data_IF_906011740810
#
_entry.id   IF_906011740810
#
_cell.length_a   1.000
_cell.length_b   1.000
_cell.length_c   1.000
_cell.angle_alpha   90.00
_cell.angle_beta   90.00
_cell.angle_gamma   90.00
#
_symmetry.space_group_name_H-M   'P 1'
#
loop_
_entity.id
_entity.type
_entity.pdbx_description
1 polymer ?
#
# COMPACT_ATOMS: atom_id res chain seq x y z
N UNK A 1 -12.73 -41.79 20.65
CA UNK A 1 -13.56 -40.55 19.71
C UNK A 1 -12.49 -39.64 19.67
N UNK A 2 -11.61 -40.23 18.18
CA UNK A 2 -10.89 -39.55 18.25
C UNK A 2 -11.14 -38.12 17.16
N UNK A 3 -11.64 -37.33 17.90
CA UNK A 3 -11.97 -35.64 17.22
C UNK A 3 -10.45 -34.94 16.67
N UNK A 4 -9.82 -35.67 15.38
CA UNK A 4 -8.80 -34.80 14.69
C UNK A 4 -8.82 -33.20 15.63
N UNK A 5 -7.76 -32.91 16.02
CA UNK A 5 -7.32 -31.97 16.78
C UNK A 5 -7.81 -30.75 15.51
N UNK A 6 -8.69 -30.62 15.69
CA UNK A 6 -8.74 -29.39 14.73
C UNK A 6 -7.99 -27.69 15.11
N UNK A 7 -6.63 -27.54 14.33
CA UNK A 7 -5.87 -26.29 14.05
C UNK A 7 -6.08 -25.09 13.55
N UNK A 8 -6.78 -24.09 14.76
CA UNK A 8 -6.88 -22.90 14.01
C UNK A 8 -5.43 -22.24 13.71
N UNK A 9 -5.75 -22.30 12.05
CA UNK A 9 -4.52 -21.72 11.68
C UNK A 9 -3.53 -20.73 12.08
N UNK A 10 -4.10 -19.66 12.33
CA UNK A 10 -3.79 -18.30 12.41
C UNK A 10 -3.14 -17.99 14.12
N UNK A 11 -3.39 -18.99 14.67
CA UNK A 11 -3.16 -19.49 16.10
C UNK A 11 -1.39 -18.71 16.58
N UNK A 12 -1.39 -17.83 17.33
CA UNK A 12 -0.10 -17.10 17.44
C UNK A 12 0.64 -16.25 16.70
N UNK A 13 -0.59 -15.58 15.98
CA UNK A 13 -0.26 -14.13 15.02
C UNK A 13 -1.34 -12.83 15.55
N UNK A 14 -0.52 -11.81 15.11
CA UNK A 14 -1.50 -10.39 15.36
C UNK A 14 -2.38 -11.01 13.98
N UNK A 15 -3.87 -10.59 14.10
CA UNK A 15 -4.47 -10.74 13.27
C UNK A 15 -4.93 -9.04 12.16
N UNK A 16 -4.49 -9.17 10.58
CA UNK A 16 -4.81 -8.07 10.60
C UNK A 16 -5.99 -8.26 9.61
N UNK A 17 -7.41 -7.46 9.64
CA UNK A 17 -8.49 -7.82 8.91
C UNK A 17 -8.56 -6.86 7.47
N UNK A 18 -8.87 -7.50 6.51
CA UNK A 18 -9.66 -6.31 5.43
C UNK A 18 -10.92 -6.05 5.68
N UNK A 19 -11.30 -5.10 5.96
CA UNK A 19 -12.94 -4.84 6.25
C UNK A 19 -13.67 -4.07 4.85
N UNK A 20 -14.57 -4.39 4.58
CA UNK A 20 -15.81 -3.88 3.32
C UNK A 20 -16.40 -2.77 3.86
N UNK A 21 -17.12 -1.93 2.69
CA UNK A 21 -17.72 -0.82 3.49
C UNK A 21 -18.96 -0.91 4.76
N UNK A 22 -19.26 -2.13 4.79
CA UNK A 22 -20.07 -2.44 6.08
C UNK A 22 -19.62 -3.14 7.48
N UNK A 23 -18.13 -2.94 7.18
CA UNK A 23 -17.36 -2.98 8.34
C UNK A 23 -17.11 -4.59 8.74
N UNK A 24 -17.42 -5.29 7.58
CA UNK A 24 -17.24 -6.57 7.64
C UNK A 24 -16.29 -7.12 7.60
N UNK A 25 -15.49 -8.03 7.94
CA UNK A 25 -13.99 -8.85 7.46
C UNK A 25 -14.44 -9.74 6.29
N UNK A 26 -13.89 -9.57 4.93
CA UNK A 26 -13.79 -9.92 4.04
C UNK A 26 -12.55 -11.05 3.92
N UNK A 27 -11.49 -11.00 4.38
CA UNK A 27 -9.69 -11.06 4.20
C UNK A 27 -9.08 -11.34 5.42
N UNK A 28 -8.62 -12.01 6.09
CA UNK A 28 -7.37 -12.08 6.61
C UNK A 28 -5.96 -11.95 6.51
N UNK A 29 -5.44 -11.47 6.81
CA UNK A 29 -3.72 -12.04 6.78
C UNK A 29 -3.38 -11.82 8.70
N UNK A 30 -2.32 -12.88 8.87
CA UNK A 30 -1.69 -13.12 10.07
C UNK A 30 0.03 -12.91 10.25
N UNK A 31 0.21 -12.12 10.85
CA UNK A 31 2.05 -12.06 11.05
C UNK A 31 2.04 -12.56 12.60
N UNK A 32 2.90 -13.49 12.59
CA UNK A 32 3.61 -14.22 13.64
C UNK A 32 4.24 -13.39 14.80
N UNK A 33 4.00 -13.85 16.08
CA UNK A 33 4.46 -12.57 17.25
C UNK A 33 5.96 -13.40 17.31
N UNK A 34 6.05 -14.74 17.35
CA UNK A 34 7.20 -15.07 17.46
C UNK A 34 7.59 -15.76 16.29
N UNK A 35 9.13 -16.17 15.94
CA UNK A 35 9.97 -16.78 15.27
C UNK A 35 8.92 -18.72 14.31
N UNK A 36 8.67 -17.85 13.26
CA UNK A 36 8.24 -18.98 12.96
C UNK A 36 8.53 -19.47 11.60
N UNK A 37 8.42 -20.45 10.85
CA UNK A 37 8.61 -20.37 8.90
C UNK A 37 7.88 -19.51 8.22
N UNK A 38 6.80 -19.41 8.36
CA UNK A 38 5.79 -18.34 7.70
C UNK A 38 5.70 -17.39 8.52
N UNK A 39 6.37 -16.02 8.17
CA UNK A 39 6.55 -14.70 9.09
C UNK A 39 4.40 -13.98 8.69
N UNK A 40 4.19 -14.13 7.37
CA UNK A 40 3.00 -13.78 7.38
C UNK A 40 2.19 -14.97 6.63
N UNK A 41 0.92 -15.39 6.95
CA UNK A 41 0.29 -15.80 6.62
C UNK A 41 -1.53 -15.46 6.46
N UNK A 42 -2.16 -15.49 4.96
CA UNK A 42 -3.26 -15.41 4.59
C UNK A 42 -4.15 -16.08 4.63
N UNK A 43 -5.70 -15.98 4.60
CA UNK A 43 -6.44 -17.05 4.90
C UNK A 43 -6.26 -17.09 3.30
N UNK A 44 -6.88 -18.62 2.64
CA UNK A 44 -7.06 -19.40 1.26
C UNK A 44 -8.69 -18.64 0.48
N UNK A 45 -7.93 -16.97 0.42
CA UNK A 45 -9.14 -16.58 -0.47
C UNK A 45 -8.64 -15.54 -1.11
N UNK A 46 -9.40 -14.48 -2.20
CA UNK A 46 -7.98 -14.12 -2.84
C UNK A 46 -7.91 -12.56 -2.55
N UNK A 47 -6.67 -12.53 -2.19
CA UNK A 47 -5.69 -11.31 -1.81
C UNK A 47 -6.44 -10.07 -2.26
N UNK A 48 -7.05 -8.94 -0.83
CA UNK A 48 -7.69 -7.51 -1.73
C UNK A 48 -6.62 -6.62 -1.14
N UNK A 49 -6.49 -5.54 -2.10
CA UNK A 49 -6.01 -4.37 -2.05
C UNK A 49 -6.92 -3.46 -0.22
N UNK A 50 -5.82 -4.11 0.93
CA UNK A 50 -5.94 -4.05 2.10
C UNK A 50 -6.55 -2.60 2.47
N UNK A 51 -7.54 -1.95 3.20
CA UNK A 51 -7.71 -0.58 3.52
C UNK A 51 -8.45 0.10 2.17
N UNK A 52 -8.94 -0.33 0.75
CA UNK A 52 -9.69 0.19 0.05
C UNK A 52 -10.06 0.60 0.06
N UNK A 53 -11.05 -0.10 0.72
CA UNK A 53 -13.15 0.42 0.77
C UNK A 53 -13.10 1.38 2.18
N UNK A 54 -12.35 1.62 3.04
CA UNK A 54 -11.83 2.66 3.74
C UNK A 54 -11.01 4.11 3.62
N UNK A 55 -10.22 3.61 2.55
CA UNK A 55 -9.53 4.84 1.76
C UNK A 55 -10.96 5.83 0.69
N UNK A 56 -11.46 4.92 -0.02
CA UNK A 56 -12.65 5.29 -0.20
C UNK A 56 -14.06 5.74 0.00
N UNK A 57 -14.32 5.29 1.21
CA UNK A 57 -15.32 5.86 1.95
C UNK A 57 -15.12 7.14 2.59
N UNK A 58 -14.23 7.41 2.76
CA UNK A 58 -13.30 8.84 3.20
C UNK A 58 -13.46 9.87 2.37
N UNK A 59 -13.79 9.36 1.36
CA UNK A 59 -14.14 10.15 -0.25
C UNK A 59 -12.80 10.74 -0.59
N UNK A 60 -11.42 10.24 -0.17
CA UNK A 60 -9.79 11.18 -0.58
C UNK A 60 -9.96 10.10 -2.36
N UNK A 61 -9.19 11.64 -3.02
CA UNK A 61 -8.64 11.44 -4.42
C UNK A 61 -7.36 11.26 -4.09
N UNK A 62 -6.59 11.05 -3.37
CA UNK A 62 -5.64 10.66 -3.32
C UNK A 62 -4.97 9.56 -2.03
N UNK A 63 -3.89 8.91 -2.34
CA UNK A 63 -3.53 7.31 -2.01
C UNK A 63 -2.59 6.93 -1.90
N UNK A 64 -1.71 6.98 -1.03
CA UNK A 64 -0.53 5.79 -0.74
C UNK A 64 -0.39 4.49 -0.87
N UNK A 65 0.26 3.81 -1.43
CA UNK A 65 0.26 2.39 -1.94
C UNK A 65 1.79 1.96 -1.45
N UNK A 66 1.43 1.14 -0.45
CA UNK A 66 2.43 0.26 0.41
C UNK A 66 2.55 -1.35 0.05
N UNK A 67 3.68 -1.62 0.76
CA UNK A 67 3.64 -3.00 0.17
C UNK A 67 2.67 -4.00 1.34
N UNK A 68 3.07 -4.02 2.32
CA UNK A 68 2.62 -4.96 3.78
C UNK A 68 1.40 -4.42 4.77
N UNK A 69 0.72 -5.25 5.10
CA UNK A 69 -0.74 -4.56 6.55
C UNK A 69 0.36 -3.83 7.54
N UNK A 70 1.74 -4.11 7.75
CA UNK A 70 1.47 -3.06 9.03
C UNK A 70 2.24 -1.76 8.48
N UNK A 71 2.77 -1.41 7.40
CA UNK A 71 2.85 -0.20 6.51
C UNK A 71 2.08 0.34 6.76
N UNK A 72 0.56 -0.17 6.26
CA UNK A 72 -0.71 0.47 6.45
C UNK A 72 -1.25 0.42 7.20
N UNK A 73 -1.16 0.06 8.42
CA UNK A 73 -0.92 0.41 9.98
C UNK A 73 -0.54 1.51 10.15
N UNK A 74 0.54 1.44 9.67
CA UNK A 74 1.03 3.19 10.35
C UNK A 74 0.81 4.07 9.83
N UNK A 75 0.59 3.91 8.08
CA UNK A 75 0.22 4.81 7.80
C UNK A 75 -1.69 5.31 8.04
N UNK A 76 -2.57 4.28 8.48
CA UNK A 76 -4.03 4.46 9.73
C UNK A 76 -3.30 5.15 10.86
N UNK A 77 -2.60 4.80 11.24
CA UNK A 77 -2.11 5.74 12.61
C UNK A 77 -1.70 7.15 12.33
N UNK A 78 -1.22 7.31 11.50
CA UNK A 78 -0.84 8.90 10.92
C UNK A 78 -2.09 9.71 10.44
N UNK A 79 -3.19 9.09 9.89
CA UNK A 79 -4.35 9.23 8.79
C UNK A 79 -3.88 9.31 8.05
N UNK A 80 -2.83 8.94 7.43
CA UNK A 80 -2.55 8.76 6.13
C UNK A 80 -3.88 8.19 5.07
N UNK A 81 -4.06 8.26 3.67
CA UNK A 81 -5.04 7.70 3.00
C UNK A 81 -3.60 6.42 2.61
N UNK A 82 -4.23 5.29 2.70
CA UNK A 82 -3.09 4.51 2.06
C UNK A 82 -3.70 2.76 1.67
N UNK A 83 -3.66 2.23 1.26
CA UNK A 83 -3.65 0.79 0.51
C UNK A 83 -2.39 -0.09 0.41
N UNK A 84 -2.58 -1.24 0.81
CA UNK A 84 -1.06 -2.26 1.13
C UNK A 84 -2.21 -3.67 -0.05
N UNK A 85 -0.71 -3.58 -0.69
CA UNK A 85 -0.72 -4.98 -1.54
C UNK A 85 -0.87 -6.30 -0.83
N UNK A 86 -0.51 -6.04 0.48
CA UNK A 86 -0.51 -7.52 1.11
C UNK A 86 -0.03 -9.17 0.78
N UNK A 87 1.04 -8.79 -0.47
CA UNK A 87 1.53 -9.88 -1.36
C UNK A 87 0.20 -9.91 -2.86
N UNK A 88 -0.56 -9.31 -3.14
CA UNK A 88 -1.54 -8.76 -4.08
C UNK A 88 -0.54 -8.58 -5.68
N UNK A 89 -0.37 -9.26 -6.44
CA UNK A 89 0.36 -8.55 -7.85
C UNK A 89 -0.92 -7.59 -8.12
N UNK A 90 -0.32 -6.43 -9.31
CA UNK A 90 -1.10 -5.14 -9.81
C UNK A 90 -1.90 -6.06 -11.06
N UNK A 91 -3.04 -6.39 -10.78
CA UNK A 91 -3.66 -7.38 -11.60
C UNK A 91 -4.28 -6.13 -12.48
N UNK A 92 -5.35 -6.44 -13.53
CA UNK A 92 -6.00 -5.29 -14.09
C UNK A 92 -7.16 -5.00 -13.16
N UNK A 93 -7.86 -6.08 -12.79
CA UNK A 93 -8.59 -5.69 -11.70
C UNK A 93 -8.28 -5.11 -10.49
N UNK A 94 -7.38 -4.51 -9.81
CA UNK A 94 -6.65 -4.17 -8.99
C UNK A 94 -6.21 -2.52 -9.74
N UNK A 95 -6.32 -2.57 -10.46
CA UNK A 95 -5.93 -1.18 -11.34
C UNK A 95 -7.45 -0.26 -11.42
N UNK A 96 -8.06 -1.18 -11.90
CA UNK A 96 -9.63 -0.86 -12.20
C UNK A 96 -9.64 -0.17 -10.85
N UNK A 97 -9.91 -0.87 -9.67
CA UNK A 97 -10.28 -0.62 -8.46
C UNK A 97 -9.26 0.97 -7.96
N UNK A 98 -8.39 1.05 -7.95
CA UNK A 98 -7.25 2.26 -8.18
C UNK A 98 -8.13 3.55 -9.13
N UNK A 99 -8.54 3.16 -9.76
CA UNK A 99 -9.02 4.22 -10.93
C UNK A 99 -9.49 5.27 -10.25
N UNK A 100 -10.58 4.77 -9.37
CA UNK A 100 -11.37 6.27 -8.43
C UNK A 100 -10.08 7.25 -8.04
N UNK A 101 -8.95 7.08 -7.67
CA UNK A 101 -7.58 7.59 -7.47
C UNK A 101 -7.36 8.89 -8.23
N UNK A 102 -7.53 10.28 -7.90
CA UNK A 102 -6.87 11.19 -9.12
C UNK A 102 -5.20 11.07 -8.84
N UNK A 103 -4.59 10.29 -7.85
CA UNK A 103 -2.64 10.95 -7.46
C UNK A 103 -2.60 9.18 -6.94
N UNK A 104 -1.59 8.70 -7.25
CA UNK A 104 -1.50 7.63 -6.53
C UNK A 104 0.19 7.49 -6.10
N UNK A 105 0.53 7.54 -4.54
CA UNK A 105 1.75 7.33 -4.18
C UNK A 105 2.70 6.55 -4.22
N UNK A 106 3.23 5.91 -4.40
CA UNK A 106 3.88 4.73 -4.33
C UNK A 106 5.30 4.43 -3.15
N UNK A 107 4.82 4.14 -2.09
CA UNK A 107 6.19 3.67 -0.84
C UNK A 107 6.12 2.59 -0.62
N UNK A 108 6.68 1.82 -1.38
CA UNK A 108 6.84 0.58 -1.53
C UNK A 108 8.55 0.42 -0.92
N UNK A 109 9.10 -1.15 -0.36
CA UNK A 109 10.16 -0.98 0.09
C UNK A 109 11.46 -0.51 -0.73
N UNK A 110 11.96 -0.11 -0.56
CA UNK A 110 13.57 0.41 -0.91
C UNK A 110 14.45 -0.69 -1.45
N UNK A 111 13.94 -2.30 -1.50
CA UNK A 111 14.82 -3.39 -1.95
C UNK A 111 14.40 -3.35 -3.06
N UNK A 112 15.66 -4.28 -3.84
CA UNK A 112 15.42 -4.26 -5.14
C UNK A 112 14.01 -4.81 -5.74
N UNK A 113 13.97 -5.73 -5.41
CA UNK A 113 12.17 -6.39 -5.86
C UNK A 113 11.24 -5.20 -5.53
N UNK A 114 10.86 -4.27 -4.67
CA UNK A 114 9.92 -3.02 -4.13
C UNK A 114 10.40 -2.12 -4.99
N UNK A 115 11.71 -1.73 -5.50
CA UNK A 115 12.24 -0.78 -6.44
C UNK A 115 11.16 -1.12 -8.31
N UNK A 116 11.70 -2.64 -8.42
CA UNK A 116 11.12 -3.36 -9.58
C UNK A 116 9.52 -2.99 -9.86
N UNK A 117 8.84 -3.34 -8.65
CA UNK A 117 7.84 -3.48 -8.42
C UNK A 117 7.29 -1.80 -8.63
N UNK A 118 7.57 -1.10 -7.85
CA UNK A 118 7.63 0.38 -8.01
C UNK A 118 8.04 0.72 -9.71
N UNK A 119 8.58 0.28 -10.48
CA UNK A 119 8.80 1.17 -11.87
C UNK A 119 7.40 0.30 -12.49
N UNK A 120 7.68 -0.80 -12.39
CA UNK A 120 6.42 -1.17 -12.98
C UNK A 120 5.17 -0.96 -12.92
N UNK A 121 4.87 -0.16 -11.78
CA UNK A 121 3.39 0.56 -11.07
C UNK A 121 3.61 1.52 -12.16
N UNK A 122 4.26 2.36 -12.04
CA UNK A 122 4.39 3.66 -12.35
C UNK A 122 4.00 3.76 -13.74
N UNK A 123 4.30 3.02 -14.46
CA UNK A 123 4.44 2.41 -16.38
C UNK A 123 3.05 2.01 -16.31
N UNK A 124 2.33 1.06 -15.53
CA UNK A 124 1.06 0.63 -15.75
C UNK A 124 -0.20 1.71 -14.95
N UNK A 125 0.07 2.47 -14.31
CA UNK A 125 -0.78 3.32 -13.60
C UNK A 125 -1.23 4.66 -14.66
N UNK A 126 0.53 5.01 -14.83
CA UNK A 126 0.90 6.30 -15.70
C UNK A 126 0.79 7.93 -15.15
N UNK A 127 0.19 8.60 -15.65
CA UNK A 127 0.39 10.24 -15.21
C UNK A 127 -0.39 10.33 -13.82
N UNK A 128 -0.77 9.45 -13.03
CA UNK A 128 -1.48 9.44 -11.74
C UNK A 128 -0.35 8.78 -10.62
N UNK A 129 0.61 7.97 -11.16
CA UNK A 129 1.57 7.62 -10.18
C UNK A 129 2.91 8.57 -9.95
N UNK A 130 2.86 8.97 -8.92
CA UNK A 130 4.29 8.89 -8.44
C UNK A 130 5.01 8.40 -7.42
N UNK A 131 6.44 8.01 -7.09
CA UNK A 131 7.04 7.10 -6.22
C UNK A 131 7.31 8.40 -5.26
N UNK A 132 7.40 7.42 -4.11
CA UNK A 132 7.70 8.36 -2.94
C UNK A 132 9.36 8.19 -2.61
N UNK A 133 9.94 8.70 -2.04
CA UNK A 133 11.80 8.31 -1.62
C UNK A 133 11.78 8.02 -0.63
N UNK A 134 11.78 7.13 0.28
CA UNK A 134 11.32 7.03 1.84
C UNK A 134 13.04 7.12 2.20
N UNK A 135 13.18 8.01 3.55
CA UNK A 135 14.33 8.16 4.57
C UNK A 135 15.60 7.16 4.30
N UNK A 136 17.02 7.85 3.61
CA UNK A 136 17.79 7.41 3.39
C UNK A 136 17.89 5.72 4.57
N UNK A 137 18.09 4.82 4.54
CA UNK A 137 18.27 3.59 5.69
C UNK A 137 17.05 2.88 5.47
N UNK A 138 15.89 4.05 5.55
CA UNK A 138 14.64 2.76 6.09
C UNK A 138 14.23 2.44 4.75
N UNK A 139 13.71 0.45 5.42
CA UNK A 139 13.76 -0.18 4.30
C UNK A 139 12.04 -0.03 3.85
N UNK A 140 11.02 0.41 5.25
CA UNK A 140 10.08 -0.13 5.00
C UNK A 140 9.29 1.15 5.61
N UNK A 141 7.71 1.15 5.19
CA UNK A 141 7.22 2.63 5.94
C UNK A 141 6.96 2.20 7.67
N UNK A 142 6.56 0.88 7.69
CA UNK A 142 6.66 0.81 9.31
C UNK A 142 7.86 0.97 10.41
N UNK A 143 9.09 0.09 9.38
CA UNK A 143 9.95 0.94 9.62
C UNK A 143 10.52 2.66 10.27
N UNK A 144 9.84 3.43 9.17
CA UNK A 144 9.90 4.82 9.57
C UNK A 144 8.64 5.24 10.49
N UNK A 145 7.94 4.80 10.73
CA UNK A 145 6.73 4.45 11.78
C UNK A 145 7.92 4.66 13.24
N UNK A 146 8.97 3.66 13.37
CA UNK A 146 9.81 3.84 14.09
C UNK A 146 10.88 4.95 14.87
N UNK A 147 11.29 5.69 13.53
CA UNK A 147 12.13 6.61 13.88
C UNK A 147 11.39 7.94 14.45
N UNK A 148 11.62 8.76 15.30
CA UNK A 148 11.72 10.04 16.05
C UNK A 148 11.17 11.07 14.53
N UNK A 149 10.17 11.42 14.61
CA UNK A 149 9.67 12.43 13.60
C UNK A 149 9.50 11.79 11.58
N UNK A 150 9.41 10.39 12.10
CA UNK A 150 9.22 9.35 10.58
C UNK A 150 7.75 10.10 10.24
N UNK A 151 6.52 11.05 10.81
CA UNK A 151 5.49 10.94 10.18
C UNK A 151 5.83 12.47 9.06
N UNK A 152 6.66 13.33 9.82
CA UNK A 152 7.02 14.48 9.06
C UNK A 152 7.98 13.97 7.71
N UNK A 153 8.77 13.30 7.66
CA UNK A 153 9.65 12.83 7.06
C UNK A 153 8.66 12.43 5.91
N UNK A 154 7.96 11.28 5.96
CA UNK A 154 6.76 10.77 4.96
C UNK A 154 6.27 12.29 4.51
N UNK A 155 5.31 12.73 4.94
CA UNK A 155 4.98 13.77 4.55
C UNK A 155 5.50 14.88 3.68
N UNK A 156 6.61 14.92 4.22
CA UNK A 156 8.00 15.83 2.77
C UNK A 156 8.26 15.06 1.63
N UNK A 157 8.10 13.79 1.64
CA UNK A 157 8.97 12.74 0.39
C UNK A 157 7.05 12.79 0.09
N UNK A 158 6.08 12.64 0.47
CA UNK A 158 4.84 13.49 -0.06
C UNK A 158 4.42 14.48 -1.01
N UNK A 159 5.37 15.35 -0.66
CA UNK A 159 5.05 16.92 -0.84
C UNK A 159 5.80 16.79 -2.75
N UNK A 160 7.08 16.31 -1.87
CA UNK A 160 8.16 16.41 -3.06
C UNK A 160 7.65 15.38 -4.49
N UNK A 161 7.23 14.16 -4.21
CA UNK A 161 6.28 13.38 -5.07
C UNK A 161 5.07 14.08 -5.53
N UNK A 162 4.64 14.73 -4.75
CA UNK A 162 3.19 15.68 -5.63
C UNK A 162 4.06 17.24 -6.33
N UNK A 163 4.72 17.67 -6.02
CA UNK A 163 6.07 18.34 -7.02
C UNK A 163 6.34 18.00 -8.68
N UNK A 164 6.80 16.40 -8.45
CA UNK A 164 7.17 15.68 -9.61
C UNK A 164 5.90 15.34 -10.47
N UNK A 165 4.54 15.67 -9.73
CA UNK A 165 3.89 15.06 -10.57
C UNK A 165 3.56 16.27 -11.54
N UNK A 166 3.02 17.53 -10.54
CA UNK A 166 3.16 18.38 -11.58
C UNK A 166 3.74 18.70 -12.30
N UNK A 167 4.68 18.92 -12.24
CA UNK A 167 6.12 18.95 -13.66
C UNK A 167 5.74 17.87 -15.09
N UNK A 168 5.26 17.09 -14.43
CA UNK A 168 5.19 16.15 -15.43
C UNK A 168 3.41 16.62 -16.46
N UNK A 169 2.73 17.08 -15.54
CA UNK A 169 1.46 17.48 -16.15
C UNK A 169 1.80 18.69 -16.45
N UNK A 170 2.53 19.80 -16.58
CA UNK A 170 2.59 20.93 -17.26
C UNK A 170 3.57 20.20 -18.50
N UNK A 171 4.27 19.40 -18.67
CA UNK A 171 5.71 18.87 -19.43
C UNK A 171 4.16 18.04 -20.49
N UNK A 172 3.65 17.49 -20.09
CA UNK A 172 2.57 16.80 -21.38
C UNK A 172 1.45 17.56 -21.87
N UNK A 173 1.19 18.85 -21.23
CA UNK A 173 0.55 19.38 -21.86
C UNK A 173 1.01 20.66 -23.15
N UNK A 174 2.27 20.86 -22.49
CA UNK A 174 2.70 21.94 -23.12
C UNK A 174 3.26 20.80 -24.84
N UNK A 175 3.39 20.02 -24.65
CA UNK A 175 4.29 19.53 -25.78
C UNK A 175 2.36 18.96 -26.49
N UNK A 176 1.49 18.81 -25.45
CA UNK A 176 0.14 17.95 -26.70
C UNK A 176 0.00 20.06 -27.10
N UNK A 177 0.15 20.77 -26.97
CA UNK A 177 -0.19 22.24 -27.20
C UNK A 177 0.96 22.55 -28.65
N UNK A 178 1.88 22.24 -28.79
CA UNK A 178 2.79 22.46 -29.71
C UNK A 178 2.61 21.11 -30.45
N UNK A 179 2.11 19.91 -30.79
CA UNK A 179 1.62 19.13 -31.76
C UNK A 179 0.05 19.16 -32.23
N UNK A 180 -0.27 20.39 -32.30
CA UNK A 180 -1.76 20.59 -32.93
C UNK A 180 -1.41 21.50 -33.36
#
# INVERSE_FOLDING_TARGET
>A
CDRGAWREPLAGRVIVPNLDRARRATWLTGRAVLHRRLRYLNVEAPSPLLGLAQARARGHRAVVIVEGPFDWLTACEWRIPAVALAGTHLTSVALDELAVFDRIYLALDADEPGRRATVAMVEQIGARASTVALPRGVHDLNELGQVEGGRNALLRALADAHARMGERWQSHRARAIQAA
#
